data_IF_106747824030
#
_entry.id   IF_106747824030
#
_cell.length_a   1.000
_cell.length_b   1.000
_cell.length_c   1.000
_cell.angle_alpha   90.00
_cell.angle_beta   90.00
_cell.angle_gamma   90.00
#
_symmetry.space_group_name_H-M   'P 1'
#
loop_
_entity.id
_entity.type
_entity.pdbx_description
1 polymer ?
#
# COMPACT_ATOMS: atom_id res chain seq x y z
N UNK A 1 -11.03 -5.38 17.93
CA UNK A 1 -9.57 -4.15 18.03
C UNK A 1 -9.51 -3.48 16.83
N UNK A 2 -9.24 -2.14 16.79
CA UNK A 2 -9.37 -1.05 15.83
C UNK A 2 -7.50 -1.33 15.09
N UNK A 3 -7.75 -1.95 13.76
CA UNK A 3 -6.66 -1.81 13.38
C UNK A 3 -6.62 -0.90 12.47
N UNK A 4 -5.40 -0.38 11.63
CA UNK A 4 -5.34 0.26 10.16
C UNK A 4 -4.89 -0.19 9.00
N UNK A 5 -5.42 -0.46 8.05
CA UNK A 5 -5.07 -0.90 6.62
C UNK A 5 -4.45 -0.14 5.74
N UNK A 6 -3.13 -0.60 5.19
CA UNK A 6 -2.05 0.46 4.08
C UNK A 6 -2.27 0.00 3.59
N UNK A 7 -2.80 0.72 1.91
CA UNK A 7 -2.51 0.48 1.15
C UNK A 7 -2.35 0.79 -0.48
N UNK A 8 -1.98 0.74 -1.31
CA UNK A 8 -1.64 1.67 -2.28
C UNK A 8 -3.27 1.11 -3.46
N UNK A 9 -3.50 2.12 -3.81
CA UNK A 9 -4.58 2.55 -5.19
C UNK A 9 -4.46 3.03 -6.40
N UNK A 10 -4.93 2.27 -7.33
CA UNK A 10 -4.83 3.21 -8.31
C UNK A 10 -5.82 4.54 -8.47
N UNK A 11 -5.54 5.60 -9.02
CA UNK A 11 -6.78 6.46 -8.93
C UNK A 11 -7.48 7.07 -10.81
N UNK A 12 -6.89 5.68 -11.60
CA UNK A 12 -7.46 5.32 -12.94
C UNK A 12 -8.06 3.97 -12.79
N UNK A 13 -8.82 3.64 -14.18
CA UNK A 13 -9.63 2.90 -14.04
C UNK A 13 -8.53 2.03 -15.65
N UNK A 14 -7.36 2.23 -15.63
CA UNK A 14 -6.15 1.26 -16.49
C UNK A 14 -5.68 0.10 -15.46
N UNK A 15 -5.89 -0.28 -16.69
CA UNK A 15 -5.64 -1.94 -15.66
C UNK A 15 -4.06 -2.07 -15.62
N UNK A 16 -3.20 -1.17 -16.17
CA UNK A 16 -1.44 -1.54 -15.57
C UNK A 16 -1.12 -0.72 -14.26
N UNK A 17 -2.03 0.19 -13.95
CA UNK A 17 -1.92 0.67 -12.94
C UNK A 17 -2.48 0.47 -11.99
N UNK A 18 -3.93 -0.58 -12.39
CA UNK A 18 -4.30 -1.37 -11.03
C UNK A 18 -3.31 -2.57 -10.64
N UNK A 19 -2.75 -3.51 -11.91
CA UNK A 19 -1.96 -4.32 -11.71
C UNK A 19 -0.27 -3.83 -10.85
N UNK A 20 0.35 -2.51 -11.18
CA UNK A 20 1.13 -2.17 -10.11
C UNK A 20 0.69 -2.11 -9.02
N UNK A 21 -0.33 -1.41 -8.50
CA UNK A 21 -0.90 -1.64 -7.04
C UNK A 21 -0.82 -2.30 -6.51
N UNK A 22 -1.64 -3.32 -7.13
CA UNK A 22 -1.91 -4.42 -6.42
C UNK A 22 -0.37 -5.65 -6.28
N UNK A 23 0.58 -5.29 -7.52
CA UNK A 23 1.62 -6.45 -6.99
C UNK A 23 2.65 -5.05 -6.12
N UNK A 24 2.90 -4.15 -5.78
CA UNK A 24 3.68 -3.23 -4.37
C UNK A 24 2.31 -3.83 -3.12
N UNK A 25 1.18 -3.96 -2.88
CA UNK A 25 0.35 -4.55 -2.16
C UNK A 25 1.00 -5.33 -1.47
N UNK A 26 1.32 -6.50 -2.71
CA UNK A 26 1.39 -7.77 -2.32
C UNK A 26 3.43 -7.82 -1.88
N UNK A 27 4.32 -7.20 -2.89
CA UNK A 27 5.22 -7.05 -2.24
C UNK A 27 5.54 -6.45 -0.97
N UNK A 28 4.85 -5.69 -0.15
CA UNK A 28 4.90 -5.22 1.22
C UNK A 28 4.37 -5.87 1.93
N UNK A 29 3.46 -6.70 1.70
CA UNK A 29 2.62 -7.36 2.21
C UNK A 29 3.53 -8.84 2.45
N UNK A 30 3.83 -9.03 1.56
CA UNK A 30 4.75 -10.56 1.44
C UNK A 30 6.26 -10.18 2.51
N UNK A 31 6.76 -8.41 2.48
CA UNK A 31 7.74 -8.39 3.34
C UNK A 31 7.67 -8.32 4.62
N UNK A 32 6.06 -7.75 5.34
CA UNK A 32 6.00 -7.15 6.61
C UNK A 32 5.27 -8.38 7.07
N UNK A 33 4.58 -9.62 6.94
CA UNK A 33 3.19 -10.37 6.86
C UNK A 33 2.45 -9.47 7.76
N UNK A 34 1.14 -10.52 7.82
CA UNK A 34 0.34 -9.89 8.16
C UNK A 34 0.09 -9.53 10.26
N UNK A 35 1.17 -8.78 10.86
CA UNK A 35 1.36 -8.16 11.63
C UNK A 35 0.54 -6.49 11.97
N UNK A 36 -0.80 -7.00 12.74
CA UNK A 36 -1.03 -5.50 12.92
C UNK A 36 -0.28 -4.82 13.44
N UNK A 37 -0.21 -3.55 12.89
CA UNK A 37 0.78 -2.48 13.10
C UNK A 37 0.27 -1.52 14.26
N UNK A 38 1.86 -0.84 14.67
CA UNK A 38 2.24 -0.06 15.58
C UNK A 38 2.29 1.05 14.67
N UNK A 39 2.51 2.36 15.31
CA UNK A 39 2.65 3.70 14.70
C UNK A 39 3.97 3.55 14.41
N UNK A 40 4.88 3.17 14.91
CA UNK A 40 6.58 3.22 14.43
C UNK A 40 6.84 2.36 12.67
N UNK A 41 5.22 1.38 13.10
CA UNK A 41 5.64 0.40 12.08
C UNK A 41 5.12 0.95 10.30
N UNK A 42 4.01 1.73 10.96
CA UNK A 42 3.20 3.01 10.16
C UNK A 42 4.29 3.22 9.10
N UNK A 43 4.97 4.03 9.99
CA UNK A 43 6.10 5.18 9.28
C UNK A 43 7.00 4.37 7.92
N UNK A 44 7.18 3.17 8.45
CA UNK A 44 8.27 2.26 7.92
C UNK A 44 7.22 1.69 6.33
N UNK A 45 6.00 1.14 6.62
CA UNK A 45 5.08 0.68 5.77
C UNK A 45 5.09 1.85 4.73
N UNK A 46 4.48 3.07 5.10
CA UNK A 46 4.18 3.79 3.90
C UNK A 46 5.57 4.25 3.07
N UNK A 47 6.78 4.35 4.23
CA UNK A 47 8.31 4.86 3.26
C UNK A 47 8.08 3.51 2.57
N UNK A 48 7.98 2.32 2.54
CA UNK A 48 8.64 0.97 1.54
C UNK A 48 7.42 1.66 0.58
N UNK A 49 6.52 1.57 0.74
CA UNK A 49 5.54 1.65 -0.08
C UNK A 49 5.45 2.89 -1.17
N UNK A 50 6.03 4.07 -0.67
CA UNK A 50 6.92 4.95 -1.19
C UNK A 50 7.93 4.85 -2.35
N UNK A 51 8.99 4.32 -1.83
CA UNK A 51 10.22 3.36 -2.48
C UNK A 51 9.69 3.03 -3.62
N UNK A 52 8.38 1.84 -3.63
CA UNK A 52 8.00 1.13 -4.57
C UNK A 52 7.23 1.61 -5.15
N UNK A 53 6.29 2.47 -5.14
CA UNK A 53 5.48 3.68 -6.24
C UNK A 53 6.66 4.23 -7.05
N UNK A 54 7.86 5.08 -6.47
CA UNK A 54 8.92 5.62 -6.65
C UNK A 54 9.69 4.84 -7.91
N UNK A 55 10.15 3.43 -7.77
CA UNK A 55 10.28 2.69 -8.60
C UNK A 55 9.81 2.38 -10.27
N UNK A 56 8.61 2.33 -9.90
CA UNK A 56 7.67 2.57 -11.38
C UNK A 56 7.80 3.80 -12.15
N UNK A 57 7.37 3.41 -13.36
CA UNK A 57 7.03 4.38 -14.62
C UNK A 57 6.85 5.55 -14.17
N UNK A 58 7.09 6.95 -14.28
CA UNK A 58 6.17 8.42 -14.34
C UNK A 58 5.06 8.06 -14.77
N UNK A 59 4.19 7.37 -15.99
CA UNK A 59 3.11 7.37 -16.47
C UNK A 59 2.30 6.45 -15.44
N UNK A 60 2.52 5.72 -14.70
CA UNK A 60 2.02 4.76 -13.68
C UNK A 60 2.25 5.50 -12.22
N UNK A 61 3.18 5.55 -11.93
CA UNK A 61 3.83 6.68 -10.59
C UNK A 61 2.97 7.96 -10.39
N UNK A 62 2.11 8.74 -11.23
CA UNK A 62 1.44 9.77 -10.75
C UNK A 62 -0.16 9.09 -10.69
N UNK A 63 -0.32 8.24 -10.79
CA UNK A 63 -2.06 7.77 -10.70
C UNK A 63 -1.95 6.74 -9.78
N UNK A 64 -0.55 6.44 -9.10
CA UNK A 64 -0.52 5.72 -7.52
C UNK A 64 -0.95 5.92 -6.70
N UNK A 65 -1.84 5.75 -5.18
CA UNK A 65 -1.40 6.84 -4.21
C UNK A 65 -1.83 5.74 -2.83
N UNK A 66 -1.09 6.26 -2.15
CA UNK A 66 -1.51 5.08 -0.59
C UNK A 66 -2.66 6.00 0.08
N UNK A 67 -3.06 4.87 0.54
CA UNK A 67 -4.59 5.03 1.09
C UNK A 67 -4.35 4.66 2.25
N UNK A 68 -4.97 4.80 3.85
CA UNK A 68 -4.68 4.55 5.09
C UNK A 68 -6.55 4.37 5.20
N UNK A 69 -6.71 3.34 5.73
CA UNK A 69 -8.16 3.23 6.21
C UNK A 69 -8.38 2.11 7.71
N UNK A 70 -8.81 3.22 8.78
CA UNK A 70 -9.30 1.85 10.06
C UNK A 70 -10.55 1.35 9.42
N UNK A 71 -10.05 -0.01 9.84
CA UNK A 71 -10.55 -1.41 9.86
C UNK A 71 -11.13 -2.03 11.12
N UNK A 72 -12.23 -2.53 11.44
CA UNK A 72 -12.53 -3.11 12.76
C UNK A 72 -12.23 -4.52 12.00
N UNK A 73 -11.38 -5.05 12.92
CA UNK A 73 -11.32 -6.82 13.42
C UNK A 73 -12.16 -6.76 14.48
N UNK A 74 -13.23 -8.11 13.89
CA UNK A 74 -13.84 -8.43 14.80
C UNK A 74 -13.08 -10.13 14.99
N UNK A 75 -13.35 -10.44 16.42
CA UNK A 75 -12.41 -11.18 16.94
C UNK A 75 -13.25 -12.26 16.24
#
# INVERSE_FOLDING_TARGET
MKAKQITVISLTSYIEDKDAAEYINKAIAGSIGTTAFNAKDEERIIQALEDEIASCDESIKKNLKIEIEEVEIDE
#
